data_IF_322233284794
#
_entry.id   IF_322233284794
#
_cell.length_a   1.000
_cell.length_b   1.000
_cell.length_c   1.000
_cell.angle_alpha   90.00
_cell.angle_beta   90.00
_cell.angle_gamma   90.00
#
_symmetry.space_group_name_H-M   'P 1'
#
loop_
_entity.id
_entity.type
_entity.pdbx_description
1 polymer ?
#
# COMPACT_ATOMS: atom_id res chain seq x y z
N UNK A 1 -31.82 -9.09 13.43
CA UNK A 1 -30.53 -7.79 13.38
C UNK A 1 -30.51 -8.07 11.79
N UNK A 2 -31.23 -6.53 11.62
CA UNK A 2 -30.79 -6.20 10.21
C UNK A 2 -29.70 -5.79 9.41
N UNK A 3 -28.60 -6.26 8.85
CA UNK A 3 -27.07 -6.15 7.87
C UNK A 3 -27.59 -4.60 7.57
N UNK A 4 -26.54 -4.04 7.57
CA UNK A 4 -26.40 -2.31 6.93
C UNK A 4 -25.99 -2.41 5.73
N UNK A 5 -25.92 -2.93 4.86
CA UNK A 5 -25.63 -2.63 3.16
C UNK A 5 -24.98 -1.47 2.68
N UNK A 6 -24.09 -0.78 2.74
CA UNK A 6 -23.29 0.58 2.40
C UNK A 6 -22.70 0.34 0.58
N UNK A 7 -23.97 1.19 0.40
CA UNK A 7 -23.67 1.29 -1.47
C UNK A 7 -22.63 2.36 -1.80
N UNK A 8 -21.46 1.90 -2.22
CA UNK A 8 -20.35 2.59 -2.52
C UNK A 8 -19.89 3.09 -4.09
N UNK A 9 -19.97 3.65 -4.74
CA UNK A 9 -19.59 3.67 -6.26
C UNK A 9 -18.41 3.07 -6.34
N UNK A 10 -18.53 2.39 -7.39
CA UNK A 10 -17.12 1.39 -7.95
C UNK A 10 -15.63 2.71 -8.35
N UNK A 11 -15.81 3.42 -8.59
CA UNK A 11 -14.98 4.37 -9.08
C UNK A 11 -14.28 5.09 -7.22
N UNK A 12 -15.33 5.81 -6.76
CA UNK A 12 -14.08 5.86 -5.27
C UNK A 12 -13.50 4.74 -4.12
N UNK A 13 -13.76 3.53 -4.62
CA UNK A 13 -13.76 2.15 -3.83
C UNK A 13 -12.32 1.67 -4.38
N UNK A 14 -12.32 1.79 -5.63
CA UNK A 14 -10.56 1.48 -6.84
C UNK A 14 -9.91 2.84 -6.13
N UNK A 15 -10.43 4.02 -6.79
CA UNK A 15 -9.38 5.01 -6.29
C UNK A 15 -8.49 5.01 -4.29
N UNK A 16 -9.39 4.82 -3.66
CA UNK A 16 -9.09 4.57 -2.18
C UNK A 16 -8.25 3.30 -1.86
N UNK A 17 -8.64 2.46 -2.76
CA UNK A 17 -7.93 0.90 -2.58
C UNK A 17 -6.73 1.01 -3.21
N UNK A 18 -6.81 1.66 -4.19
CA UNK A 18 -4.97 1.72 -5.55
C UNK A 18 -4.62 2.57 -5.00
N UNK A 19 -4.88 3.70 -4.66
CA UNK A 19 -4.06 4.95 -3.78
C UNK A 19 -3.23 4.18 -2.95
N UNK A 20 -3.86 3.52 -1.66
CA UNK A 20 -3.29 3.30 -0.52
C UNK A 20 -2.73 2.18 -0.76
N UNK A 21 -2.56 1.19 -1.44
CA UNK A 21 -1.62 -0.06 -2.12
C UNK A 21 -0.80 0.58 -2.94
N UNK A 22 -0.86 1.55 -4.36
CA UNK A 22 0.36 2.39 -4.96
C UNK A 22 1.30 2.95 -4.36
N UNK A 23 0.64 3.75 -2.96
CA UNK A 23 1.80 4.53 -1.98
C UNK A 23 2.58 3.53 -0.90
N UNK A 24 2.16 2.35 -0.90
CA UNK A 24 2.57 1.04 -0.05
C UNK A 24 4.09 0.70 -0.68
N UNK A 25 3.23 0.23 -1.62
CA UNK A 25 4.05 -0.51 -2.73
C UNK A 25 5.16 0.54 -2.92
N UNK A 26 4.90 1.64 -3.36
CA UNK A 26 6.22 2.77 -3.81
C UNK A 26 6.95 2.88 -2.95
N UNK A 27 6.66 3.56 -1.46
CA UNK A 27 7.68 3.83 -0.12
C UNK A 27 8.22 2.95 0.58
N UNK A 28 7.42 1.59 0.29
CA UNK A 28 8.26 0.28 1.53
C UNK A 28 8.21 -0.91 1.45
N UNK A 29 8.72 -0.75 -0.10
CA UNK A 29 8.28 -2.09 -1.04
C UNK A 29 9.34 -2.11 -2.48
N UNK A 30 8.74 -1.78 -3.07
CA UNK A 30 9.86 -1.72 -4.76
C UNK A 30 10.98 -0.77 -4.92
N UNK A 31 11.00 0.47 -4.05
CA UNK A 31 11.96 1.35 -4.36
C UNK A 31 12.78 1.34 -3.54
N UNK A 32 14.29 1.64 -4.04
CA UNK A 32 15.34 1.39 -2.66
C UNK A 32 15.56 3.02 -1.87
N UNK A 33 16.25 2.78 -0.92
CA UNK A 33 16.07 3.65 -0.10
C UNK A 33 17.64 4.56 -0.70
N UNK A 34 17.75 5.73 -0.93
CA UNK A 34 19.09 6.54 -1.48
C UNK A 34 20.29 6.63 -0.93
N UNK A 35 20.41 6.66 0.84
CA UNK A 35 20.82 6.35 1.51
C UNK A 35 22.05 5.24 1.50
N UNK A 36 21.19 4.53 1.47
CA UNK A 36 21.76 2.61 2.06
C UNK A 36 21.69 1.63 0.22
N UNK A 37 20.72 1.98 -0.62
CA UNK A 37 20.43 1.56 -2.01
C UNK A 37 19.54 0.25 -1.69
N UNK A 38 19.42 -0.12 -0.88
CA UNK A 38 18.45 -1.05 0.08
C UNK A 38 17.02 -1.28 0.17
N UNK A 39 16.51 -2.08 -0.42
CA UNK A 39 14.88 -2.06 -0.22
C UNK A 39 14.25 -2.37 1.25
N UNK A 40 13.02 -2.33 1.74
CA UNK A 40 12.94 -2.27 3.37
C UNK A 40 12.85 -4.07 3.68
N UNK A 41 12.60 -4.97 2.56
CA UNK A 41 13.20 -6.19 3.12
C UNK A 41 13.88 -6.55 2.83
N UNK A 42 15.17 -6.26 2.34
CA UNK A 42 16.55 -6.18 2.07
C UNK A 42 16.99 -5.81 3.81
N UNK A 43 16.67 -4.51 4.33
CA UNK A 43 17.10 -4.25 5.61
C UNK A 43 16.72 -5.47 7.05
N UNK A 44 15.44 -5.79 6.56
CA UNK A 44 15.15 -6.82 7.66
C UNK A 44 15.77 -8.12 7.43
N UNK A 45 16.65 -8.66 6.29
CA UNK A 45 17.40 -9.45 6.64
C UNK A 45 18.49 -9.05 6.93
N UNK A 46 19.45 -8.41 7.35
CA UNK A 46 20.70 -7.22 7.86
C UNK A 46 20.26 -7.35 8.81
N UNK A 47 19.30 -6.86 9.44
CA UNK A 47 18.99 -6.65 10.93
C UNK A 47 18.20 -7.93 11.63
#
# INVERSE_FOLDING_TARGET
>A
MSEIIQDLSLEDVIGDRFSRYSKYIIQERALPDDRDGLKPVQRRILY
#
